data_IF_561006598746
#
_entry.id   IF_561006598746
#
_cell.length_a   1.000
_cell.length_b   1.000
_cell.length_c   1.000
_cell.angle_alpha   90.00
_cell.angle_beta   90.00
_cell.angle_gamma   90.00
#
_symmetry.space_group_name_H-M   'P 1'
#
loop_
_entity.id
_entity.type
_entity.pdbx_description
1 polymer ?
#
# COMPACT_ATOMS: atom_id res chain seq x y z
N UNK A 1 32.39 3.06 -11.03
CA UNK A 1 30.96 3.53 -9.65
C UNK A 1 30.16 4.54 -9.95
N UNK A 2 29.19 3.86 -9.64
CA UNK A 2 27.56 4.44 -10.33
C UNK A 2 26.88 5.83 -9.31
N UNK A 3 27.52 6.98 -9.60
CA UNK A 3 27.19 8.18 -8.73
C UNK A 3 25.96 8.53 -10.01
N UNK A 4 26.10 7.48 -11.24
CA UNK A 4 25.09 7.98 -12.31
C UNK A 4 24.27 7.77 -12.08
N UNK A 5 23.83 6.15 -11.83
CA UNK A 5 22.45 5.69 -11.23
C UNK A 5 21.78 6.45 -10.12
N UNK A 6 22.42 6.72 -8.89
CA UNK A 6 21.70 7.30 -7.74
C UNK A 6 21.45 9.17 -8.25
N UNK A 7 21.93 9.91 -9.17
CA UNK A 7 21.64 10.91 -9.96
C UNK A 7 20.86 10.65 -10.50
N UNK A 8 19.86 9.87 -11.29
CA UNK A 8 19.04 9.96 -12.06
C UNK A 8 18.04 8.79 -11.45
N UNK A 9 17.96 8.68 -10.21
CA UNK A 9 16.81 8.05 -9.51
C UNK A 9 16.52 9.37 -8.63
N UNK A 10 17.21 10.36 -8.44
CA UNK A 10 17.16 11.06 -7.57
C UNK A 10 16.14 12.24 -8.59
N UNK A 11 16.48 12.47 -9.86
CA UNK A 11 15.85 13.18 -10.86
C UNK A 11 14.68 12.22 -11.29
N UNK A 12 14.35 10.88 -11.05
CA UNK A 12 13.43 10.11 -11.20
C UNK A 12 12.17 10.89 -10.39
N UNK A 13 13.05 10.79 -8.49
CA UNK A 13 12.08 11.63 -7.68
C UNK A 13 11.74 12.34 -8.16
N UNK A 14 12.14 13.45 -8.24
CA UNK A 14 11.97 14.76 -8.35
C UNK A 14 10.85 15.28 -9.67
N UNK A 15 10.87 14.59 -11.03
CA UNK A 15 10.33 13.97 -11.93
C UNK A 15 8.59 13.59 -11.25
N UNK A 16 8.94 12.57 -10.40
CA UNK A 16 7.37 12.06 -9.79
C UNK A 16 7.07 12.99 -8.64
N UNK A 17 7.17 13.74 -8.42
CA UNK A 17 6.81 14.43 -7.35
C UNK A 17 7.03 14.22 -5.58
N UNK A 18 7.96 13.14 -5.72
CA UNK A 18 8.33 12.41 -4.46
C UNK A 18 9.56 12.98 -3.97
N UNK A 19 10.30 14.25 -4.29
CA UNK A 19 11.44 14.65 -3.63
C UNK A 19 11.12 16.27 -3.29
N UNK A 20 10.80 16.28 -2.12
CA UNK A 20 11.21 17.62 -1.64
C UNK A 20 12.72 17.94 -1.44
N UNK A 21 12.63 18.99 -1.85
CA UNK A 21 14.40 19.84 -2.40
C UNK A 21 14.17 21.05 -1.71
N UNK A 22 15.19 21.14 -0.40
CA UNK A 22 15.29 22.70 0.47
C UNK A 22 14.49 22.39 1.63
N UNK A 23 15.12 23.42 2.48
CA UNK A 23 14.81 23.40 4.49
C UNK A 23 13.42 23.51 4.08
N UNK A 24 12.71 24.67 4.20
CA UNK A 24 11.25 24.26 3.74
C UNK A 24 10.16 23.36 3.66
N UNK A 25 10.26 22.92 2.10
CA UNK A 25 9.33 21.63 1.68
C UNK A 25 10.14 20.40 2.36
N UNK A 26 11.65 20.13 2.64
CA UNK A 26 11.78 19.18 3.99
C UNK A 26 11.37 19.18 5.53
N UNK A 27 10.95 20.25 5.94
CA UNK A 27 10.54 20.52 6.94
C UNK A 27 8.79 20.27 7.18
N UNK A 28 8.29 20.71 5.91
CA UNK A 28 6.96 20.15 5.54
C UNK A 28 6.67 19.11 5.42
N UNK A 29 7.14 17.85 4.97
CA UNK A 29 6.81 16.69 4.90
C UNK A 29 7.19 15.94 5.38
N UNK A 30 8.07 16.42 6.27
CA UNK A 30 8.70 15.75 7.71
C UNK A 30 7.55 16.01 8.78
N UNK A 31 6.96 17.63 9.05
CA UNK A 31 6.18 17.13 9.93
C UNK A 31 4.53 17.00 9.53
N UNK A 32 4.75 16.26 8.56
CA UNK A 32 3.37 15.38 7.82
C UNK A 32 3.86 13.72 7.72
N UNK A 33 4.45 13.65 8.45
CA UNK A 33 5.35 12.25 8.59
C UNK A 33 4.87 11.75 7.10
N UNK A 34 5.39 12.59 5.32
CA UNK A 34 5.16 12.07 4.61
C UNK A 34 6.51 11.64 3.88
N UNK A 35 7.66 11.87 4.48
CA UNK A 35 9.31 12.08 4.35
C UNK A 35 9.28 10.37 5.05
N UNK A 36 10.27 9.41 3.97
CA UNK A 36 10.98 8.41 3.80
C UNK A 36 11.99 8.42 4.29
N UNK A 37 12.95 9.16 3.93
CA UNK A 37 14.12 9.49 4.22
C UNK A 37 14.81 10.53 3.63
N UNK A 38 15.95 11.55 5.10
CA UNK A 38 16.27 12.90 4.33
C UNK A 38 17.57 12.63 4.09
N UNK A 39 18.13 13.34 2.73
CA UNK A 39 19.37 13.40 2.42
C UNK A 39 19.86 14.77 2.64
N UNK A 40 21.44 14.36 3.27
CA UNK A 40 21.87 15.86 3.47
C UNK A 40 23.03 15.54 2.58
N UNK A 41 23.66 16.84 2.01
CA UNK A 41 24.85 17.08 1.32
C UNK A 41 26.10 16.87 1.87
N UNK A 42 27.20 16.43 1.41
CA UNK A 42 28.42 15.72 2.27
C UNK A 42 28.82 17.00 2.54
N UNK A 43 28.92 18.71 1.96
CA UNK A 43 29.51 19.43 2.56
C UNK A 43 28.55 20.54 3.21
N UNK A 44 27.18 20.11 3.55
CA UNK A 44 26.13 20.38 4.89
C UNK A 44 26.77 21.24 5.74
N UNK A 45 26.45 22.62 6.11
CA UNK A 45 26.88 23.13 7.20
C UNK A 45 26.20 22.62 8.38
N UNK A 46 26.76 22.76 9.43
CA UNK A 46 26.59 21.68 10.64
C UNK A 46 25.54 22.53 11.24
N UNK A 47 24.72 23.86 10.69
CA UNK A 47 23.18 24.43 11.26
C UNK A 47 22.05 23.29 10.25
N UNK A 48 22.42 23.45 9.01
CA UNK A 48 21.53 22.27 8.23
C UNK A 48 21.57 20.91 8.58
N UNK A 49 22.54 20.32 9.33
CA UNK A 49 22.76 18.61 9.71
C UNK A 49 22.07 18.74 10.72
N UNK A 50 22.10 19.69 12.40
CA UNK A 50 20.77 19.92 13.21
C UNK A 50 19.13 20.25 13.06
N UNK A 51 19.65 20.95 11.90
CA UNK A 51 18.13 20.68 11.36
C UNK A 51 17.60 19.60 11.23
N UNK A 52 18.33 18.81 9.85
CA UNK A 52 17.79 17.56 9.27
C UNK A 52 18.00 16.78 10.60
N UNK A 53 18.55 16.33 11.32
CA UNK A 53 18.57 15.65 12.53
C UNK A 53 16.79 15.91 13.17
N UNK A 54 17.18 17.00 13.35
CA UNK A 54 15.36 17.38 14.31
C UNK A 54 13.78 17.25 13.44
N UNK A 55 14.19 17.40 12.09
CA UNK A 55 13.15 17.30 11.19
C UNK A 55 13.35 15.71 11.02
N UNK A 56 14.59 14.69 10.89
CA UNK A 56 14.27 13.45 10.83
C UNK A 56 13.75 12.59 12.41
N UNK A 57 13.61 13.29 13.65
CA UNK A 57 12.66 13.43 14.71
C UNK A 57 11.54 13.18 14.59
N UNK A 58 11.03 14.21 14.00
CA UNK A 58 9.93 15.15 14.25
C UNK A 58 9.32 13.78 13.02
N UNK A 59 9.84 14.09 12.05
CA UNK A 59 8.80 12.78 11.33
C UNK A 59 8.95 11.54 11.57
N UNK A 60 9.47 11.18 12.10
CA UNK A 60 9.94 9.38 12.63
C UNK A 60 10.49 8.88 10.94
N UNK A 61 11.24 9.42 10.56
CA UNK A 61 11.94 9.10 9.41
C UNK A 61 13.86 9.01 9.33
N UNK A 62 14.35 8.07 8.66
CA UNK A 62 15.83 8.21 8.46
C UNK A 62 16.22 9.74 8.24
N UNK A 63 17.47 9.89 8.27
CA UNK A 63 18.59 10.28 7.93
C UNK A 63 19.84 9.87 7.18
N UNK A 64 20.28 10.51 6.05
CA UNK A 64 21.90 9.64 6.19
C UNK A 64 22.67 11.03 5.20
N UNK A 65 23.55 11.30 4.94
CA UNK A 65 24.87 11.99 4.57
C UNK A 65 25.02 11.13 3.47
N UNK A 66 24.66 12.33 2.25
CA UNK A 66 25.20 11.08 0.83
C UNK A 66 26.93 11.81 0.40
N UNK A 67 27.50 10.71 -0.32
CA UNK A 67 28.59 11.42 -1.21
C UNK A 67 28.79 12.11 -1.47
N UNK A 68 27.85 13.37 -2.13
CA UNK A 68 27.89 14.67 -3.09
C UNK A 68 27.71 15.85 -1.96
N UNK A 69 27.98 16.78 -2.87
CA UNK A 69 28.67 17.85 -2.32
C UNK A 69 27.32 18.97 -3.10
N UNK A 70 26.49 20.01 -2.17
CA UNK A 70 25.53 20.54 -2.55
C UNK A 70 25.99 21.38 -4.34
N UNK A 71 26.56 21.43 -4.55
CA UNK A 71 26.78 21.39 -6.12
C UNK A 71 26.33 20.31 -6.99
N UNK A 72 27.05 19.38 -6.80
CA UNK A 72 26.79 17.80 -7.51
C UNK A 72 25.50 17.59 -7.19
N UNK A 73 24.71 17.39 -6.22
CA UNK A 73 23.05 17.66 -5.69
C UNK A 73 22.35 18.75 -6.63
N UNK A 74 22.87 20.20 -6.27
CA UNK A 74 22.23 20.80 -7.21
C UNK A 74 22.23 20.76 -8.90
N UNK A 75 23.43 19.91 -9.39
CA UNK A 75 23.35 20.01 -10.56
C UNK A 75 22.65 18.36 -10.78
N UNK A 76 22.75 18.16 -10.48
CA UNK A 76 21.82 16.80 -10.38
C UNK A 76 19.93 17.04 -10.16
N UNK A 77 19.85 18.27 -9.84
CA UNK A 77 18.23 18.24 -9.47
C UNK A 77 17.76 19.46 -10.36
N UNK A 78 18.68 20.36 -10.97
CA UNK A 78 18.23 21.34 -11.81
C UNK A 78 18.30 22.52 -11.23
N UNK A 79 19.04 22.95 -9.92
CA UNK A 79 19.26 24.08 -9.11
C UNK A 79 20.65 23.84 -8.81
N UNK A 80 21.65 25.26 -8.45
CA UNK A 80 22.24 26.26 -8.12
C UNK A 80 22.85 25.00 -6.61
N UNK A 81 22.87 25.08 -6.18
CA UNK A 81 23.43 24.31 -4.78
C UNK A 81 21.74 23.78 -4.15
N UNK A 82 22.12 22.41 -3.23
CA UNK A 82 21.09 21.46 -2.78
C UNK A 82 21.87 21.19 -1.54
N UNK A 83 21.65 21.23 -0.39
CA UNK A 83 22.02 21.33 0.87
C UNK A 83 21.27 19.98 1.76
N UNK A 84 19.91 20.11 1.74
CA UNK A 84 18.91 18.84 2.09
C UNK A 84 17.74 18.41 1.06
N UNK A 85 17.37 17.31 1.04
CA UNK A 85 16.25 16.54 0.49
C UNK A 85 15.57 15.58 0.95
N UNK A 86 14.45 15.32 0.75
CA UNK A 86 13.84 14.63 1.10
C UNK A 86 12.83 13.62 0.62
N UNK A 87 13.03 12.03 0.00
CA UNK A 87 12.33 11.08 -0.68
C UNK A 87 10.62 10.90 0.41
N UNK A 88 9.79 10.99 -0.74
CA UNK A 88 8.53 10.90 0.14
C UNK A 88 7.81 9.64 -0.34
N UNK A 89 8.37 8.88 -1.55
CA UNK A 89 7.90 7.26 -2.08
C UNK A 89 9.08 6.27 -1.10
N UNK A 90 8.25 5.58 -0.16
CA UNK A 90 8.94 3.98 -0.25
C UNK A 90 9.99 3.42 -0.97
N UNK A 91 9.41 3.14 -2.05
CA UNK A 91 10.19 2.16 -2.95
C UNK A 91 10.96 3.09 -3.89
N UNK A 92 10.77 4.61 -4.41
CA UNK A 92 12.02 4.81 -4.82
C UNK A 92 13.16 5.34 -3.50
N UNK A 93 12.75 5.67 -2.22
CA UNK A 93 13.67 5.60 -1.15
C UNK A 93 14.41 4.48 -1.17
N UNK A 94 13.29 3.37 -1.02
CA UNK A 94 13.99 1.51 -1.34
C UNK A 94 15.54 1.39 -2.20
N UNK A 95 14.94 1.80 -2.85
CA UNK A 95 15.82 1.48 -4.34
C UNK A 95 17.18 2.78 -4.44
N UNK A 96 16.72 3.94 -4.24
CA UNK A 96 17.92 4.94 -3.75
C UNK A 96 19.00 4.24 -2.32
N UNK A 97 18.70 3.96 -1.31
CA UNK A 97 19.69 3.46 -0.58
C UNK A 97 20.15 2.04 -1.28
N UNK A 98 19.41 1.19 -1.51
CA UNK A 98 20.25 -0.46 -2.51
C UNK A 98 21.52 0.05 -3.39
N UNK A 99 21.51 1.50 -4.05
CA UNK A 99 22.55 2.45 -4.75
C UNK A 99 23.18 2.72 -3.87
N UNK A 100 23.25 3.52 -2.92
CA UNK A 100 24.04 3.61 -1.49
C UNK A 100 24.85 2.92 -1.27
N UNK A 101 23.91 2.02 -0.96
CA UNK A 101 24.90 0.81 -0.08
C UNK A 101 25.77 -0.11 -1.17
N UNK A 102 25.67 0.00 -2.44
CA UNK A 102 26.58 -0.81 -3.52
C UNK A 102 27.55 0.19 -3.60
N UNK A 103 27.55 1.05 -3.11
CA UNK A 103 29.20 2.21 -2.87
C UNK A 103 29.71 2.03 -1.74
N UNK A 104 28.70 2.15 -0.53
CA UNK A 104 29.13 1.80 1.04
C UNK A 104 28.80 1.18 1.65
N UNK A 105 28.56 -0.36 1.52
CA UNK A 105 27.90 -1.09 2.33
C UNK A 105 28.03 -1.01 4.02
N UNK A 106 28.78 -0.63 4.58
CA UNK A 106 28.80 0.04 5.79
C UNK A 106 28.33 0.93 6.48
N UNK A 107 28.09 2.29 5.90
CA UNK A 107 27.54 3.03 5.92
C UNK A 107 25.78 3.22 5.42
N UNK A 108 25.55 2.13 4.58
CA UNK A 108 24.35 2.24 4.06
C UNK A 108 23.70 1.20 3.91
N UNK A 109 24.23 0.03 4.64
CA UNK A 109 23.30 -1.21 4.41
C UNK A 109 22.59 -1.82 5.67
N UNK A 110 22.42 -0.94 6.82
CA UNK A 110 21.58 -1.01 7.75
C UNK A 110 20.60 0.01 7.19
N UNK A 111 20.62 0.84 6.82
CA UNK A 111 19.47 2.18 6.36
C UNK A 111 18.56 1.53 5.17
N UNK A 112 19.07 0.25 4.16
CA UNK A 112 18.57 -0.23 3.32
C UNK A 112 17.89 -1.03 3.93
N UNK A 113 18.55 -1.81 4.22
CA UNK A 113 17.34 -3.40 5.07
C UNK A 113 16.36 -2.56 5.85
N UNK A 114 16.27 -1.71 6.85
CA UNK A 114 15.35 -0.88 7.33
C UNK A 114 14.05 -0.31 6.71
N UNK A 115 14.94 -0.13 5.41
CA UNK A 115 13.46 0.61 4.39
C UNK A 115 12.87 -0.45 3.40
N UNK A 116 13.75 -1.47 3.26
CA UNK A 116 13.01 -2.80 2.56
C UNK A 116 11.79 -3.30 3.86
N UNK A 117 12.07 -3.47 5.03
CA UNK A 117 11.13 -3.68 5.57
C UNK A 117 9.97 -2.79 5.48
N UNK A 118 9.95 -1.50 5.75
CA UNK A 118 8.89 -0.60 5.16
C UNK A 118 8.69 -0.64 3.92
N UNK A 119 9.19 -0.71 3.10
CA UNK A 119 8.41 -0.44 1.46
C UNK A 119 8.01 -2.41 1.38
N UNK A 120 8.03 -3.34 2.44
CA UNK A 120 7.20 -4.35 1.67
C UNK A 120 5.87 -4.75 2.62
N UNK A 121 5.89 -3.53 3.89
CA UNK A 121 4.66 -3.71 4.40
C UNK A 121 4.13 -2.63 3.78
N UNK A 122 4.39 -1.60 2.74
CA UNK A 122 3.90 -0.70 2.21
C UNK A 122 3.02 -1.37 0.46
N UNK A 123 3.94 -2.10 -0.09
CA UNK A 123 3.37 -2.95 -0.97
C UNK A 123 2.31 -3.58 -0.11
N UNK A 124 2.45 -4.74 0.84
CA UNK A 124 1.24 -5.46 1.14
C UNK A 124 -0.16 -4.80 1.56
N UNK A 125 0.45 -3.65 2.07
CA UNK A 125 -1.08 -2.53 2.30
C UNK A 125 -1.49 -2.08 0.56
N UNK A 126 -1.08 -1.87 0.17
CA UNK A 126 -1.57 -1.11 -1.06
C UNK A 126 -1.81 -2.88 -1.71
N UNK A 127 -1.78 -3.61 -1.91
CA UNK A 127 -2.07 -5.10 -2.28
C UNK A 127 -3.21 -5.02 -1.60
N UNK A 128 -3.76 -5.51 0.04
CA UNK A 128 -4.79 -5.42 0.24
C UNK A 128 -6.11 -4.25 0.06
N UNK A 129 -5.69 -3.33 -0.34
CA UNK A 129 -6.37 -2.28 -0.76
C UNK A 129 -6.92 -2.19 -1.74
N UNK A 130 -6.00 -2.54 -2.99
CA UNK A 130 -6.24 -2.95 -4.34
C UNK A 130 -7.54 -4.17 -4.63
N UNK A 131 -6.99 -5.08 -3.27
CA UNK A 131 -7.65 -6.20 -3.55
C UNK A 131 -9.56 -6.14 -3.57
N UNK A 132 -9.44 -5.08 -1.95
CA UNK A 132 -10.57 -4.54 -1.43
C UNK A 132 -11.47 -4.38 -2.35
N UNK A 133 -10.68 -2.84 -2.92
CA UNK A 133 -11.38 -1.86 -3.99
C UNK A 133 -11.97 -2.77 -4.73
N UNK A 134 -10.85 -3.89 -5.57
CA UNK A 134 -11.87 -4.83 -6.96
C UNK A 134 -12.77 -5.82 -6.28
N UNK A 135 -13.01 -5.96 -4.96
CA UNK A 135 -14.08 -6.92 -4.52
C UNK A 135 -15.35 -5.94 -4.59
N UNK A 136 -15.36 -4.99 -4.37
CA UNK A 136 -16.04 -3.70 -3.95
C UNK A 136 -16.86 -3.35 -5.24
N UNK A 137 -16.15 -3.32 -6.34
CA UNK A 137 -16.31 -2.74 -7.56
C UNK A 137 -16.81 -4.14 -8.50
N UNK A 138 -16.86 -5.63 -8.37
CA UNK A 138 -17.41 -6.73 -8.47
C UNK A 138 -18.49 -7.06 -8.01
N UNK A 139 -18.77 -6.71 -6.17
CA UNK A 139 -19.73 -6.68 -5.36
C UNK A 139 -20.95 -5.61 -5.88
N UNK A 140 -20.44 -4.41 -6.66
CA UNK A 140 -21.81 -3.65 -7.00
C UNK A 140 -21.53 -4.15 -8.39
N UNK A 141 -20.95 -4.55 -9.25
CA UNK A 141 -21.78 -4.83 -10.63
C UNK A 141 -22.56 -6.43 -10.50
N UNK A 142 -22.67 -6.95 -9.36
CA UNK A 142 -23.09 -8.27 -9.42
C UNK A 142 -24.41 -7.89 -8.82
N UNK A 143 -25.09 -6.72 -8.02
CA UNK A 143 -25.82 -5.96 -7.53
C UNK A 143 -26.93 -5.63 -8.72
N UNK A 144 -25.62 -4.71 -9.62
CA UNK A 144 -26.53 -4.15 -10.77
C UNK A 144 -26.97 -5.43 -11.98
N UNK A 145 -26.61 -6.27 -12.34
CA UNK A 145 -26.93 -7.59 -12.99
C UNK A 145 -28.39 -7.67 -12.72
N UNK A 146 -29.47 -7.63 -14.08
CA UNK A 146 -30.35 -7.99 -13.94
C UNK A 146 -30.53 -9.24 -13.56
N UNK A 147 -31.28 -10.23 -12.35
CA UNK A 147 -31.46 -11.37 -11.96
C UNK A 147 -31.84 -12.49 -13.52
N UNK A 148 -31.24 -13.27 -13.53
CA UNK A 148 -30.93 -14.12 -14.66
C UNK A 148 -32.41 -14.53 -14.85
N UNK A 149 -33.36 -14.76 -16.00
CA UNK A 149 -34.77 -15.06 -16.18
C UNK A 149 -34.81 -16.48 -15.75
N UNK A 150 -35.64 -16.50 -14.41
CA UNK A 150 -35.89 -17.33 -13.89
C UNK A 150 -36.63 -18.82 -15.09
N UNK A 151 -35.76 -19.91 -15.11
CA UNK A 151 -35.83 -21.19 -15.75
C UNK A 151 -37.25 -21.23 -16.02
N UNK A 152 -37.81 -21.70 -17.14
CA UNK A 152 -39.38 -21.55 -16.62
C UNK A 152 -39.86 -22.88 -16.39
N UNK A 153 -40.90 -22.99 -15.74
CA UNK A 153 -41.25 -24.28 -14.54
C UNK A 153 -41.20 -25.07 -16.08
N UNK A 154 -41.27 -26.68 -16.04
CA UNK A 154 -41.62 -27.23 -17.05
C UNK A 154 -43.31 -27.22 -16.74
N UNK A 155 -43.87 -27.59 -17.94
CA UNK A 155 -45.31 -27.71 -18.02
C UNK A 155 -46.18 -28.86 -17.18
N UNK A 156 -46.65 -28.67 -16.45
CA UNK A 156 -47.07 -28.93 -15.30
C UNK A 156 -47.63 -30.23 -15.80
N UNK A 157 -47.36 -31.12 -15.90
CA UNK A 157 -48.21 -32.74 -16.00
C UNK A 157 -49.49 -32.65 -15.59
N UNK A 158 -50.41 -32.94 -16.54
CA UNK A 158 -51.69 -33.01 -16.17
C UNK A 158 -51.92 -34.57 -15.37
N UNK A 159 -52.76 -33.96 -14.19
CA UNK A 159 -53.37 -35.42 -13.10
C UNK A 159 -53.76 -36.48 -13.87
N UNK A 160 -53.77 -37.56 -13.51
CA UNK A 160 -54.45 -38.72 -14.19
C UNK A 160 -56.25 -38.79 -13.76
N UNK A 161 -56.59 -39.55 -14.69
CA UNK A 161 -58.05 -39.35 -14.92
C UNK A 161 -58.43 -39.97 -13.48
N UNK A 162 -59.46 -39.81 -12.69
CA UNK A 162 -60.30 -40.70 -11.74
C UNK A 162 -60.89 -41.77 -12.05
N UNK A 163 -60.67 -42.68 -11.68
CA UNK A 163 -61.06 -44.01 -11.63
C UNK A 163 -62.05 -44.42 -10.38
N UNK A 164 -63.14 -45.05 -10.39
CA UNK A 164 -64.38 -44.85 -8.91
C UNK A 164 -64.36 -46.04 -8.03
N UNK A 165 -64.41 -45.27 -7.06
CA UNK A 165 -64.72 -45.76 -6.09
C UNK A 165 -65.03 -47.08 -5.38
N UNK A 166 -64.70 -47.30 -4.16
CA UNK A 166 -64.14 -49.00 -3.33
C UNK A 166 -63.80 -48.71 -2.04
N UNK A 167 -64.95 -48.59 -1.09
CA UNK A 167 -64.76 -48.68 0.34
C UNK A 167 -63.84 -48.22 1.07
N UNK A 168 -64.28 -47.80 2.05
CA UNK A 168 -63.28 -47.43 3.48
C UNK A 168 -63.95 -48.53 4.76
N UNK A 169 -62.86 -48.93 5.32
CA UNK A 169 -63.69 -48.55 6.92
C UNK A 169 -62.35 -47.66 7.20
N UNK A 170 -63.38 -46.73 8.55
CA UNK A 170 -63.16 -46.34 9.95
C UNK A 170 -62.01 -46.82 10.45
N UNK A 171 -61.30 -45.82 11.26
CA UNK A 171 -60.79 -45.86 12.23
C UNK A 171 -59.07 -46.12 12.94
N UNK A 172 -58.51 -44.85 13.46
CA UNK A 172 -58.05 -44.69 14.63
C UNK A 172 -57.19 -43.71 14.65
N UNK A 173 -57.64 -42.65 15.74
CA UNK A 173 -56.81 -41.70 16.12
C UNK A 173 -55.68 -42.18 16.94
N UNK A 174 -54.87 -41.56 17.42
CA UNK A 174 -53.58 -40.71 17.65
C UNK A 174 -52.70 -41.02 18.42
N UNK A 175 -51.35 -40.66 18.39
CA UNK A 175 -50.53 -40.82 19.22
C UNK A 175 -49.38 -39.38 19.42
N UNK A 176 -49.74 -38.68 20.14
CA UNK A 176 -48.85 -37.72 20.42
C UNK A 176 -47.36 -37.71 21.65
N UNK A 177 -46.49 -38.11 21.24
CA UNK A 177 -45.64 -37.65 22.17
C UNK A 177 -44.32 -36.67 22.15
N UNK A 178 -44.52 -35.81 23.20
CA UNK A 178 -43.54 -34.69 24.07
C UNK A 178 -42.64 -35.59 24.27
N UNK A 179 -41.58 -35.12 24.31
CA UNK A 179 -40.17 -35.10 25.22
C UNK A 179 -39.06 -34.44 24.49
N UNK A 180 -39.03 -33.38 25.04
CA UNK A 180 -37.89 -32.79 26.51
C UNK A 180 -35.96 -32.84 26.12
N UNK A 181 -36.27 -31.33 25.90
CA UNK A 181 -35.27 -31.17 26.67
C UNK A 181 -33.69 -31.82 27.65
N UNK A 182 -32.74 -31.66 27.24
CA UNK A 182 -31.96 -31.02 28.46
C UNK A 182 -30.95 -30.88 27.73
N UNK A 183 -29.95 -29.99 27.49
CA UNK A 183 -28.86 -29.30 28.78
C UNK A 183 -27.52 -28.55 27.75
#
# INVERSE_FOLDING_TARGET
MDNNAIVSLLGLCLRGNHLAVGEEPVEAVARARDARVLLLAADAAEGTRRRCEHFAQAGDCLWLQLPFTKAELGRALGRTAVAIAAVTDVGLAAALLHRLAELDPEQYADAADRMDVKARRAAERRAEQAAHEKNLRQGKRRRKAPPAPKAAKPPAEMPPERAPDGNRPRGAKPYRSLSLIHI
#
